data_IF_338907607452
#
_entry.id   IF_338907607452
#
_cell.length_a   1.000
_cell.length_b   1.000
_cell.length_c   1.000
_cell.angle_alpha   90.00
_cell.angle_beta   90.00
_cell.angle_gamma   90.00
#
_symmetry.space_group_name_H-M   'P 1'
#
loop_
_entity.id
_entity.type
_entity.pdbx_description
1 polymer ?
#
# COMPACT_ATOMS: atom_id res chain seq x y z
N UNK A 1 -4.46 0.81 -2.91
CA UNK A 1 -5.01 0.88 -1.91
C UNK A 1 -6.37 1.68 -2.07
N UNK A 2 -7.28 1.02 -1.82
CA UNK A 2 -9.12 1.64 -1.44
C UNK A 2 -9.00 2.14 -0.21
N UNK A 3 -9.30 3.26 -0.05
CA UNK A 3 -9.52 4.18 1.24
C UNK A 3 -10.76 3.48 1.76
N UNK A 4 -10.78 2.80 2.64
CA UNK A 4 -12.13 1.59 3.07
C UNK A 4 -11.63 0.30 3.54
N UNK A 5 -10.57 0.16 3.61
CA UNK A 5 -9.95 -1.05 4.57
C UNK A 5 -9.64 -0.81 6.21
N UNK A 6 -9.90 -1.19 6.98
CA UNK A 6 -10.01 -1.17 8.54
C UNK A 6 -8.83 -0.89 8.95
N UNK A 7 -7.67 -0.02 8.36
CA UNK A 7 -6.63 0.50 8.79
C UNK A 7 -6.78 1.94 9.14
N UNK A 8 -8.11 2.47 8.23
CA UNK A 8 -8.50 3.78 7.97
C UNK A 8 -9.76 4.09 8.60
N UNK A 9 -10.24 3.51 9.56
CA UNK A 9 -11.73 3.67 10.19
C UNK A 9 -11.61 5.02 11.30
N UNK A 10 -10.70 5.00 11.42
CA UNK A 10 -10.12 6.61 13.22
C UNK A 10 -10.20 7.43 11.99
N UNK A 11 -10.56 7.76 10.39
CA UNK A 11 -9.92 8.92 9.82
C UNK A 11 -11.89 10.05 10.06
N UNK A 12 -11.42 11.16 10.48
CA UNK A 12 -12.26 12.03 10.31
C UNK A 12 -13.17 12.60 9.34
N UNK A 13 -13.87 12.66 8.81
CA UNK A 13 -14.44 13.21 7.47
C UNK A 13 -15.72 13.78 7.77
N UNK A 14 -15.85 15.17 6.77
CA UNK A 14 -17.15 16.07 7.16
C UNK A 14 -17.88 15.56 5.95
N UNK A 15 -17.45 15.18 4.94
CA UNK A 15 -18.43 14.01 4.01
C UNK A 15 -19.62 13.37 4.81
N UNK A 16 -21.01 13.30 4.87
CA UNK A 16 -21.77 12.71 5.39
C UNK A 16 -21.61 11.22 4.68
N UNK A 17 -21.38 10.83 3.88
CA UNK A 17 -21.26 9.82 2.68
C UNK A 17 -19.93 8.54 3.36
N UNK A 18 -19.55 9.07 4.06
CA UNK A 18 -18.16 9.08 4.32
C UNK A 18 -16.99 9.24 3.09
N UNK A 19 -15.36 8.89 3.42
CA UNK A 19 -14.69 9.13 2.96
C UNK A 19 -14.71 8.39 1.24
N UNK A 20 -14.58 8.58 -0.13
CA UNK A 20 -14.68 8.01 -1.08
C UNK A 20 -13.42 8.54 -1.58
N UNK A 21 -12.83 9.62 -1.65
CA UNK A 21 -11.14 10.15 -1.68
C UNK A 21 -10.84 10.88 -0.87
N UNK A 22 -9.21 11.42 -1.47
CA UNK A 22 -8.49 11.72 -0.24
C UNK A 22 -8.72 13.05 -0.31
N UNK A 23 -9.75 14.45 -0.36
CA UNK A 23 -10.30 15.70 -0.57
C UNK A 23 -11.41 15.25 0.61
N UNK A 24 -11.72 14.06 1.11
CA UNK A 24 -12.52 13.94 2.09
C UNK A 24 -12.19 13.85 3.69
N UNK A 25 -10.72 13.24 3.52
CA UNK A 25 -10.04 13.62 4.69
C UNK A 25 -9.83 15.25 5.26
N UNK A 26 -9.82 16.06 4.75
CA UNK A 26 -9.56 17.53 4.66
C UNK A 26 -10.99 18.36 5.77
N UNK A 27 -10.78 18.57 6.60
CA UNK A 27 -11.69 19.80 7.29
C UNK A 27 -12.37 20.70 6.81
N UNK A 28 -13.49 20.95 6.39
CA UNK A 28 -14.53 21.18 5.94
C UNK A 28 -14.17 22.90 5.51
N UNK A 29 -14.26 23.31 6.83
CA UNK A 29 -13.13 24.98 7.00
C UNK A 29 -12.04 25.28 6.03
N UNK A 30 -10.68 24.21 6.25
CA UNK A 30 -10.23 24.25 5.78
C UNK A 30 -10.22 24.00 4.05
N UNK A 31 -11.28 23.15 3.72
CA UNK A 31 -11.87 22.74 2.42
C UNK A 31 -12.38 23.95 1.47
N UNK A 32 -13.45 24.75 2.67
CA UNK A 32 -14.07 25.84 1.93
C UNK A 32 -12.46 27.30 2.04
N UNK A 33 -12.00 27.08 2.46
CA UNK A 33 -10.92 28.33 2.77
C UNK A 33 -9.93 27.70 1.23
N UNK A 34 -9.70 26.71 1.02
CA UNK A 34 -8.81 26.21 -0.29
C UNK A 34 -9.24 26.76 -1.18
N UNK A 35 -10.68 26.26 -1.18
CA UNK A 35 -11.83 27.05 -2.68
C UNK A 35 -11.35 28.66 -2.66
N UNK A 36 -11.71 29.52 -1.74
CA UNK A 36 -11.29 30.91 -1.72
C UNK A 36 -9.90 30.86 -2.55
N UNK A 37 -8.77 30.34 -1.61
CA UNK A 37 -7.41 30.58 -2.30
C UNK A 37 -7.14 30.18 -3.98
N UNK A 38 -8.18 29.37 -4.25
CA UNK A 38 -8.23 28.30 -5.76
C UNK A 38 -8.68 29.66 -6.79
N UNK A 39 -9.76 30.03 -6.37
CA UNK A 39 -10.78 31.02 -6.74
C UNK A 39 -10.04 32.61 -7.16
N UNK A 40 -9.02 33.02 -6.35
CA UNK A 40 -8.37 33.85 -5.88
C UNK A 40 -7.40 33.72 -7.26
N UNK A 41 -6.17 32.80 -7.45
CA UNK A 41 -5.56 32.44 -8.51
C UNK A 41 -6.53 32.20 -10.21
N UNK A 42 -6.99 31.45 -9.97
CA UNK A 42 -7.85 30.57 -11.28
C UNK A 42 -8.99 31.55 -11.72
N UNK A 43 -10.09 31.82 -10.85
CA UNK A 43 -11.30 32.47 -11.20
C UNK A 43 -11.50 33.45 -10.05
N UNK A 44 -10.83 34.78 -10.29
CA UNK A 44 -10.95 35.75 -9.79
C UNK A 44 -12.24 36.57 -9.63
N UNK A 45 -13.36 36.43 -10.50
CA UNK A 45 -14.59 36.63 -10.57
C UNK A 45 -15.36 35.82 -9.38
N UNK A 46 -15.04 34.71 -8.87
CA UNK A 46 -15.85 33.84 -7.54
C UNK A 46 -15.14 34.26 -6.40
N UNK A 47 -16.08 35.00 -5.51
CA UNK A 47 -15.24 35.30 -4.04
C UNK A 47 -16.36 34.10 -3.09
N UNK A 48 -15.10 33.20 -2.74
CA UNK A 48 -15.96 31.42 -2.23
C UNK A 48 -16.63 32.48 -0.79
N UNK A 49 -15.72 33.38 -0.35
CA UNK A 49 -16.03 34.21 1.35
C UNK A 49 -17.47 34.76 0.93
N UNK A 50 -17.51 35.66 0.03
CA UNK A 50 -18.93 36.49 -0.09
C UNK A 50 -20.21 35.16 -0.42
N UNK A 51 -20.10 33.49 -0.09
CA UNK A 51 -20.95 32.23 -0.96
C UNK A 51 -21.58 32.27 0.36
N UNK A 52 -20.86 32.03 1.49
CA UNK A 52 -21.41 31.89 2.63
C UNK A 52 -21.74 30.18 2.65
N UNK A 53 -20.94 29.71 2.39
CA UNK A 53 -21.11 27.85 2.14
C UNK A 53 -21.29 27.46 3.58
N UNK A 54 -22.44 26.83 3.44
CA UNK A 54 -21.96 25.85 4.87
C UNK A 54 -22.16 24.55 4.50
N UNK A 55 -21.75 23.27 5.59
CA UNK A 55 -21.98 21.66 5.33
C UNK A 55 -23.49 21.42 5.07
N UNK A 56 -24.55 22.08 5.14
CA UNK A 56 -25.94 21.56 4.80
C UNK A 56 -26.14 22.01 2.88
N UNK A 57 -25.23 23.18 2.75
CA UNK A 57 -25.49 23.69 1.18
C UNK A 57 -24.30 23.06 0.32
N UNK A 58 -23.35 22.60 1.12
CA UNK A 58 -22.35 21.98 0.37
C UNK A 58 -22.98 20.35 -0.02
N UNK A 59 -23.59 19.62 0.75
CA UNK A 59 -23.91 18.76 0.84
C UNK A 59 -25.39 17.88 1.55
N UNK A 60 -26.03 18.90 0.33
CA UNK A 60 -27.50 18.75 0.78
C UNK A 60 -28.21 17.51 0.19
N UNK A 61 -29.32 17.40 0.89
CA UNK A 61 -30.05 15.93 1.15
C UNK A 61 -29.71 15.28 -0.39
N UNK A 62 -30.42 15.93 -1.51
CA UNK A 62 -29.94 15.07 -2.69
C UNK A 62 -28.52 14.61 -2.99
N UNK A 63 -27.51 14.63 -2.17
CA UNK A 63 -26.63 14.12 -2.32
C UNK A 63 -26.83 12.29 -1.67
N UNK A 64 -27.61 12.41 -0.29
CA UNK A 64 -27.93 11.16 0.23
C UNK A 64 -28.42 10.10 -0.48
N UNK A 65 -28.73 10.04 -1.66
CA UNK A 65 -29.65 9.33 -2.95
C UNK A 65 -29.08 9.00 -4.16
N UNK A 66 -27.66 9.52 -4.31
CA UNK A 66 -27.03 9.95 -5.29
C UNK A 66 -25.35 8.74 -4.81
N UNK A 67 -24.47 8.29 -5.65
CA UNK A 67 -23.36 7.57 -5.48
C UNK A 67 -22.49 8.53 -5.02
N UNK A 68 -21.43 8.42 -3.88
CA UNK A 68 -20.65 9.46 -3.16
C UNK A 68 -19.40 9.99 -4.01
N UNK A 69 -19.61 11.10 -4.73
CA UNK A 69 -19.32 11.69 -4.99
C UNK A 69 -17.94 12.67 -4.85
N UNK A 70 -17.31 12.62 -3.37
CA UNK A 70 -16.14 12.88 -2.62
C UNK A 70 -16.48 14.82 -2.46
N UNK A 71 -15.65 15.12 -1.43
CA UNK A 71 -15.98 17.17 -1.05
C UNK A 71 -15.82 17.76 -1.97
N UNK A 72 -14.49 17.29 -2.86
CA UNK A 72 -14.12 18.39 -3.77
C UNK A 72 -15.38 18.24 -5.31
N UNK A 73 -15.84 17.30 -5.44
CA UNK A 73 -17.53 17.50 -6.74
C UNK A 73 -18.45 18.12 -5.63
N UNK A 74 -18.89 18.27 -4.52
CA UNK A 74 -19.84 18.88 -3.42
C UNK A 74 -19.71 20.69 -3.59
N UNK A 75 -18.48 21.08 -3.08
CA UNK A 75 -17.50 22.27 -3.59
C UNK A 75 -18.24 22.62 -5.25
N UNK A 76 -17.47 22.32 -6.16
CA UNK A 76 -17.77 22.70 -7.24
C UNK A 76 -19.27 22.52 -7.57
N UNK A 77 -20.15 21.63 -6.76
CA UNK A 77 -21.44 22.04 -7.47
C UNK A 77 -22.64 23.08 -6.52
N UNK A 78 -21.86 23.58 -5.60
CA UNK A 78 -21.89 24.84 -4.53
C UNK A 78 -21.49 25.83 -5.00
N UNK A 79 -20.28 25.83 -5.70
CA UNK A 79 -19.87 27.19 -5.74
C UNK A 79 -20.35 27.41 -7.08
N UNK A 80 -20.82 26.52 -8.25
CA UNK A 80 -21.44 26.42 -9.49
C UNK A 80 -22.83 27.18 -9.43
N UNK A 81 -23.57 26.50 -8.43
CA UNK A 81 -25.02 26.76 -8.29
C UNK A 81 -25.13 28.22 -8.09
N UNK A 82 -24.20 28.71 -6.34
CA UNK A 82 -24.14 29.86 -6.05
C UNK A 82 -23.90 31.00 -7.07
N UNK A 83 -22.82 30.64 -7.86
CA UNK A 83 -22.15 31.73 -8.87
C UNK A 83 -22.86 31.93 -10.40
N UNK A 84 -24.19 30.91 -10.63
CA UNK A 84 -24.68 30.71 -11.77
C UNK A 84 -23.96 29.96 -13.07
N UNK A 85 -22.68 29.39 -12.32
CA UNK A 85 -21.36 28.82 -13.43
C UNK A 85 -21.57 26.92 -12.98
N UNK A 86 -22.97 26.75 -14.44
CA UNK A 86 -22.53 25.25 -13.48
C UNK A 86 -21.36 24.31 -13.87
N UNK A 87 -20.86 24.71 -14.91
CA UNK A 87 -19.25 23.79 -15.39
C UNK A 87 -18.30 24.53 -14.38
N UNK A 88 -18.45 25.27 -13.14
CA UNK A 88 -17.32 25.30 -12.30
C UNK A 88 -16.45 24.09 -11.62
N UNK A 89 -15.72 24.59 -12.17
CA UNK A 89 -14.44 23.08 -11.32
C UNK A 89 -13.66 23.50 -11.07
N UNK A 90 -13.14 22.64 -9.81
CA UNK A 90 -11.30 22.67 -9.20
C UNK A 90 -10.99 21.73 -9.95
N UNK A 91 -9.01 22.49 -10.06
CA UNK A 91 -8.47 21.34 -10.70
C UNK A 91 -8.15 20.49 -8.99
N UNK A 92 -7.60 19.45 -8.99
CA UNK A 92 -7.14 18.71 -7.94
C UNK A 92 -5.58 18.94 -7.40
N UNK A 93 -5.11 19.50 -8.50
CA UNK A 93 -3.69 19.21 -8.00
C UNK A 93 -3.61 21.11 -7.48
N UNK A 94 -4.17 21.85 -8.19
CA UNK A 94 -4.24 23.29 -7.49
C UNK A 94 -5.51 23.74 -6.22
N UNK A 95 -6.29 22.50 -6.19
CA UNK A 95 -6.67 23.03 -4.90
C UNK A 95 -6.03 22.26 -3.62
N UNK A 96 -5.25 20.71 -4.06
CA UNK A 96 -4.46 19.96 -3.18
C UNK A 96 -3.51 21.22 -2.74
N UNK A 97 -2.73 21.84 -3.60
CA UNK A 97 -2.03 23.65 -2.82
C UNK A 97 -2.52 24.34 -2.39
N UNK A 98 -3.64 24.90 -2.71
CA UNK A 98 -4.26 25.59 -2.33
C UNK A 98 -4.68 25.33 -0.54
N UNK A 99 -4.91 24.02 -0.02
CA UNK A 99 -4.58 23.48 0.93
C UNK A 99 -3.82 23.25 1.53
N UNK A 100 -2.82 23.23 1.31
CA UNK A 100 -1.54 23.11 2.14
C UNK A 100 -1.60 24.53 2.53
N UNK A 101 -1.45 25.66 1.26
CA UNK A 101 -1.12 27.15 1.96
C UNK A 101 -2.12 27.49 2.58
N UNK A 102 -3.12 26.79 2.77
CA UNK A 102 -4.43 26.96 4.19
C UNK A 102 -3.42 26.60 5.31
N UNK A 103 -3.57 25.31 5.56
CA UNK A 103 -3.13 24.32 6.66
C UNK A 103 -1.32 25.32 6.71
N UNK A 104 -0.63 25.56 5.91
CA UNK A 104 0.63 26.30 6.31
C UNK A 104 0.43 27.49 6.91
N UNK A 105 -0.62 28.27 7.14
CA UNK A 105 -0.92 29.59 7.31
C UNK A 105 -0.10 30.45 6.61
N UNK A 106 -0.29 29.97 5.37
CA UNK A 106 0.30 30.72 3.95
C UNK A 106 -0.16 32.25 3.47
N UNK A 107 -1.39 32.39 3.69
CA UNK A 107 -2.41 33.27 3.13
C UNK A 107 -2.57 34.18 4.57
N UNK A 108 -2.57 35.47 4.28
CA UNK A 108 -2.94 36.31 4.90
C UNK A 108 -4.47 36.28 5.28
N UNK A 109 -5.02 36.50 6.33
CA UNK A 109 -6.26 36.89 6.44
C UNK A 109 -6.76 35.52 6.24
N UNK A 110 -6.33 34.27 6.38
CA UNK A 110 -7.07 32.95 6.07
C UNK A 110 -6.34 32.24 6.83
N UNK A 111 -6.71 32.21 8.41
CA UNK A 111 -6.14 30.85 9.02
C UNK A 111 -7.48 30.06 9.44
N UNK A 112 -6.92 28.60 9.23
CA UNK A 112 -7.58 27.87 9.30
C UNK A 112 -8.07 27.91 11.41
N UNK A 113 -9.23 27.25 11.29
CA UNK A 113 -9.75 26.92 12.85
C UNK A 113 -8.43 26.12 13.72
N UNK A 114 -7.80 26.18 14.78
CA UNK A 114 -6.89 25.33 15.91
C UNK A 114 -7.70 23.82 15.36
N UNK A 115 -9.36 23.63 15.35
CA UNK A 115 -9.90 22.34 15.35
C UNK A 115 -9.91 22.00 14.00
N UNK A 116 -9.77 22.47 13.21
CA UNK A 116 -9.52 21.45 11.62
C UNK A 116 -7.71 21.59 11.78
N UNK A 117 -7.45 22.27 11.76
CA UNK A 117 -5.34 21.57 11.74
C UNK A 117 -5.31 20.27 12.27
N UNK A 118 -5.98 20.64 13.34
CA UNK A 118 -5.64 18.95 14.71
C UNK A 118 -6.14 18.01 13.82
N UNK A 119 -7.15 18.12 13.30
CA UNK A 119 -8.21 17.08 12.53
C UNK A 119 -7.40 16.44 11.23
N UNK A 120 -7.10 18.15 10.49
CA UNK A 120 -5.95 17.41 9.39
C UNK A 120 -4.94 16.55 9.57
N UNK A 121 -4.32 17.47 10.46
CA UNK A 121 -2.78 15.78 11.18
C UNK A 121 -2.97 14.86 11.53
N UNK A 122 -4.11 15.02 12.23
CA UNK A 122 -4.84 13.57 12.97
C UNK A 122 -5.14 12.27 11.71
N UNK A 123 -5.78 12.97 10.46
CA UNK A 123 -6.17 12.00 9.38
C UNK A 123 -4.93 11.80 8.46
N UNK A 124 -3.94 12.92 8.20
CA UNK A 124 -2.62 12.32 7.84
C UNK A 124 -1.74 11.55 8.48
N UNK A 125 -1.96 11.74 9.59
CA UNK A 125 -0.55 11.02 10.17
C UNK A 125 -1.56 9.43 10.00
N UNK A 126 -2.58 9.04 10.17
CA UNK A 126 -3.37 8.42 10.20
C UNK A 126 -2.70 7.56 8.79
N UNK A 127 -3.45 8.38 7.79
CA UNK A 127 -3.26 7.84 6.35
C UNK A 127 -1.42 7.73 5.72
N UNK A 128 -0.62 8.16 6.52
CA UNK A 128 1.01 8.52 6.40
C UNK A 128 1.22 6.83 7.11
N UNK A 129 0.91 6.47 8.05
CA UNK A 129 1.30 5.45 9.06
C UNK A 129 0.64 3.91 8.02
N UNK A 130 -0.54 4.33 7.73
CA UNK A 130 -1.63 3.64 7.08
C UNK A 130 -0.05 2.93 5.12
N UNK A 131 -0.01 3.91 4.91
CA UNK A 131 0.58 4.10 3.41
C UNK A 131 2.24 3.37 3.67
N UNK A 132 3.09 4.20 5.16
CA UNK A 132 4.12 3.37 5.19
C UNK A 132 4.37 1.71 5.81
N UNK A 133 3.32 0.84 6.56
CA UNK A 133 2.78 -0.34 6.47
C UNK A 133 2.44 -1.00 5.39
N UNK A 134 1.79 -0.54 4.15
CA UNK A 134 1.66 -0.85 2.88
C UNK A 134 2.82 -1.10 2.00
N UNK A 135 3.64 -0.11 2.03
CA UNK A 135 5.12 0.14 1.21
C UNK A 135 5.84 -0.87 2.06
N UNK A 136 6.13 -1.11 3.73
CA UNK A 136 7.09 -1.93 3.83
C UNK A 136 6.73 -3.61 4.08
N UNK A 137 5.11 -3.93 3.69
CA UNK A 137 4.44 -5.12 3.21
C UNK A 137 5.01 -5.22 1.96
N UNK A 138 4.49 -4.74 0.89
CA UNK A 138 5.04 -4.35 -0.54
C UNK A 138 6.03 -4.87 -0.71
N UNK A 139 7.40 -4.15 -0.48
CA UNK A 139 8.63 -4.32 -0.41
C UNK A 139 8.97 -5.91 -0.12
N UNK A 140 8.65 -6.11 1.36
CA UNK A 140 8.76 -7.82 1.93
C UNK A 140 8.14 -9.24 0.89
N UNK A 141 6.67 -8.45 0.42
CA UNK A 141 6.62 -9.65 -0.84
C UNK A 141 7.20 -9.38 -1.93
N UNK A 142 7.41 -8.14 -2.45
CA UNK A 142 8.71 -8.51 -3.52
C UNK A 142 10.12 -9.11 -3.38
N UNK A 143 10.66 -8.98 -2.36
CA UNK A 143 11.85 -9.84 -1.76
C UNK A 143 11.81 -11.28 -1.90
N UNK A 144 10.50 -11.63 -1.33
CA UNK A 144 10.40 -12.69 -0.98
C UNK A 144 9.56 -13.55 -2.60
N UNK A 145 9.43 -12.55 -3.64
CA UNK A 145 8.87 -13.23 -5.06
C UNK A 145 10.10 -13.70 -5.46
N UNK A 146 11.20 -12.61 -5.48
CA UNK A 146 12.45 -12.87 -5.79
C UNK A 146 13.36 -13.81 -5.43
N UNK A 147 13.20 -13.95 -4.11
CA UNK A 147 14.12 -15.03 -3.73
C UNK A 147 13.24 -16.69 -4.04
N UNK A 148 11.88 -16.59 -4.01
CA UNK A 148 10.96 -17.78 -4.35
C UNK A 148 11.44 -17.98 -5.88
N UNK A 149 11.26 -17.08 -6.60
CA UNK A 149 11.48 -17.19 -8.17
C UNK A 149 13.00 -17.74 -8.64
N UNK A 150 14.12 -17.03 -7.51
CA UNK A 150 15.20 -17.85 -8.00
C UNK A 150 16.02 -19.14 -7.77
N UNK A 151 15.03 -19.26 -6.23
CA UNK A 151 15.33 -21.04 -5.57
C UNK A 151 14.89 -21.85 -6.90
N UNK A 152 13.12 -21.62 -7.32
CA UNK A 152 12.13 -22.66 -8.33
C UNK A 152 13.12 -22.21 -9.96
N UNK A 153 13.74 -21.35 -10.09
CA UNK A 153 14.88 -21.10 -11.17
C UNK A 153 16.32 -22.24 -10.87
N UNK A 154 16.95 -22.48 -10.07
CA UNK A 154 17.86 -23.31 -9.54
C UNK A 154 17.63 -24.57 -9.60
N UNK A 155 16.21 -25.29 -8.86
CA UNK A 155 15.46 -26.27 -9.29
C UNK A 155 15.48 -26.64 -10.34
N UNK A 156 14.54 -25.76 -11.69
CA UNK A 156 14.41 -26.55 -12.42
C UNK A 156 15.79 -26.93 -13.53
N UNK A 157 16.49 -25.68 -13.43
CA UNK A 157 18.03 -26.13 -14.12
C UNK A 157 18.83 -27.28 -13.36
N UNK A 158 18.63 -27.40 -12.20
CA UNK A 158 18.85 -29.02 -11.60
C UNK A 158 18.71 -30.44 -12.39
N UNK A 159 17.26 -30.22 -12.03
CA UNK A 159 15.89 -30.98 -12.55
C UNK A 159 16.45 -31.73 -14.10
N UNK A 160 16.50 -30.12 -14.79
CA UNK A 160 16.86 -30.66 -16.67
C UNK A 160 18.24 -30.95 -16.99
N UNK A 161 19.24 -30.80 -16.17
CA UNK A 161 20.78 -30.98 -16.04
C UNK A 161 20.89 -32.36 -16.16
N UNK A 162 20.27 -33.03 -14.79
CA UNK A 162 20.68 -34.29 -13.71
C UNK A 162 19.72 -35.17 -14.37
N UNK A 163 19.79 -35.39 -15.45
CA UNK A 163 18.55 -36.69 -16.21
C UNK A 163 19.16 -37.91 -15.59
N UNK A 164 17.97 -38.70 -14.70
CA UNK A 164 18.19 -39.69 -14.06
C UNK A 164 19.39 -40.43 -13.41
N UNK A 165 20.47 -39.05 -12.93
CA UNK A 165 21.06 -39.67 -12.07
C UNK A 165 21.88 -38.20 -11.54
N UNK A 166 22.33 -37.98 -10.35
CA UNK A 166 23.02 -37.11 -9.53
C UNK A 166 24.06 -37.87 -8.55
N UNK A 167 25.37 -36.90 -8.68
CA UNK A 167 26.42 -37.44 -7.65
C UNK A 167 25.92 -36.64 -6.57
N UNK A 168 26.56 -36.97 -5.51
CA UNK A 168 26.29 -36.43 -3.99
C UNK A 168 27.07 -34.73 -3.90
N UNK A 169 27.98 -34.91 -5.06
CA UNK A 169 28.50 -33.11 -4.82
C UNK A 169 27.85 -32.71 -5.44
N UNK A 170 27.17 -33.06 -6.88
CA UNK A 170 25.98 -32.02 -7.49
C UNK A 170 25.03 -31.39 -6.31
N UNK A 171 24.57 -31.95 -5.50
CA UNK A 171 23.72 -31.85 -4.53
C UNK A 171 23.87 -31.23 -3.81
N UNK A 172 25.49 -31.06 -3.26
CA UNK A 172 25.85 -30.38 -2.27
C UNK A 172 26.09 -28.75 -2.83
N UNK A 173 26.43 -29.10 -4.33
CA UNK A 173 26.78 -27.64 -4.86
C UNK A 173 25.34 -26.94 -5.01
N UNK A 174 24.32 -27.80 -5.32
CA UNK A 174 22.98 -27.44 -5.38
C UNK A 174 22.31 -26.95 -4.07
N UNK A 175 22.68 -27.17 -2.73
CA UNK A 175 22.67 -26.64 -1.31
C UNK A 175 23.33 -25.85 -1.18
N UNK A 176 24.42 -25.42 -1.77
CA UNK A 176 25.08 -24.28 -1.27
C UNK A 176 24.61 -23.00 -2.43
N UNK A 177 24.00 -23.49 -3.68
CA UNK A 177 23.73 -22.22 -4.42
C UNK A 177 22.10 -21.71 -4.30
N UNK A 178 21.58 -22.66 -3.39
CA UNK A 178 20.40 -22.14 -3.05
C UNK A 178 20.39 -21.57 -1.89
N UNK A 179 21.94 -22.26 -0.49
CA UNK A 179 21.68 -21.29 0.22
C UNK A 179 22.30 -20.20 0.37
N UNK A 180 23.24 -19.65 -0.80
CA UNK A 180 23.47 -18.19 -1.25
C UNK A 180 22.71 -17.04 -1.47
N UNK A 181 21.47 -17.94 -1.88
CA UNK A 181 20.47 -17.38 -2.35
C UNK A 181 19.39 -16.77 -1.06
N UNK A 182 19.56 -17.17 0.37
CA UNK A 182 18.68 -17.04 1.27
C UNK A 182 19.06 -16.03 2.13
N UNK A 183 18.30 -15.40 2.35
CA UNK A 183 18.22 -14.10 3.64
C UNK A 183 18.36 -14.83 4.74
N UNK A 184 18.77 -13.87 6.27
CA UNK A 184 18.68 -14.62 7.52
C UNK A 184 17.11 -14.34 8.28
N UNK A 185 16.10 -14.47 7.68
CA UNK A 185 14.95 -14.80 7.63
C UNK A 185 14.48 -16.09 8.71
N UNK A 186 13.41 -16.55 9.15
CA UNK A 186 13.54 -17.51 9.47
C UNK A 186 13.07 -18.50 8.80
N UNK A 187 12.51 -18.32 7.80
CA UNK A 187 11.74 -18.96 6.69
C UNK A 187 13.16 -19.40 5.80
N UNK A 188 13.94 -18.51 5.50
CA UNK A 188 15.35 -19.11 5.00
C UNK A 188 16.16 -20.00 6.26
N UNK A 189 15.73 -19.71 7.61
CA UNK A 189 16.35 -21.21 8.30
C UNK A 189 15.67 -22.09 8.54
N UNK A 190 14.17 -22.59 8.55
CA UNK A 190 13.73 -23.52 8.02
C UNK A 190 13.78 -24.01 6.44
N UNK A 191 14.56 -23.45 5.81
CA UNK A 191 14.70 -24.02 4.04
C UNK A 191 16.18 -25.09 4.36
N UNK A 192 16.92 -24.16 5.34
CA UNK A 192 18.57 -24.78 5.63
C UNK A 192 18.11 -25.92 6.16
N UNK A 193 17.50 -25.45 7.53
CA UNK A 193 17.41 -26.56 8.01
C UNK A 193 16.46 -28.36 7.21
N UNK A 194 16.04 -27.81 6.42
CA UNK A 194 15.59 -28.99 5.52
C UNK A 194 16.13 -29.59 4.67
N UNK A 195 17.25 -28.21 3.74
CA UNK A 195 18.51 -29.33 3.34
C UNK A 195 19.60 -29.81 3.98
N UNK A 196 19.85 -29.37 5.51
CA UNK A 196 20.25 -30.30 6.29
C UNK A 196 20.30 -31.61 6.18
N UNK A 197 18.95 -31.86 6.49
CA UNK A 197 18.35 -33.13 6.51
C UNK A 197 18.50 -34.28 5.44
N UNK A 198 18.64 -33.29 4.06
CA UNK A 198 19.30 -34.08 3.06
C UNK A 198 20.75 -34.49 3.23
N UNK A 199 21.45 -34.55 4.10
CA UNK A 199 22.72 -34.69 4.18
C UNK A 199 23.08 -36.08 4.87
N UNK A 200 22.06 -36.59 5.83
CA UNK A 200 21.39 -37.84 5.83
C UNK A 200 20.79 -38.42 5.44
N UNK A 201 19.94 -38.02 4.92
CA UNK A 201 18.88 -38.28 4.18
C UNK A 201 19.19 -39.41 2.54
N UNK A 202 20.27 -38.57 2.07
CA UNK A 202 21.36 -39.09 0.68
C UNK A 202 22.20 -39.39 1.23
N UNK A 203 23.11 -39.48 1.77
CA UNK A 203 24.34 -39.80 2.56
C UNK A 203 25.51 -39.18 1.82
N UNK A 204 25.15 -37.89 2.32
CA UNK A 204 25.68 -36.84 1.01
C UNK A 204 27.54 -36.25 1.31
N UNK A 205 27.35 -36.94 2.98
CA UNK A 205 28.71 -36.83 2.92
C UNK A 205 30.10 -37.92 2.98
N UNK A 206 29.26 -38.82 2.97
CA UNK A 206 30.41 -40.10 3.08
C UNK A 206 31.02 -40.28 1.84
N UNK A 207 30.90 -40.06 0.23
CA UNK A 207 31.78 -39.79 -0.87
C UNK A 207 30.94 -38.98 -1.99
N UNK A 208 31.38 -38.24 -2.00
CA UNK A 208 31.08 -37.34 -3.39
C UNK A 208 30.90 -37.45 -4.35
N UNK A 209 31.40 -38.10 -4.95
CA UNK A 209 31.81 -38.86 -6.14
C UNK A 209 30.93 -39.97 -6.37
N UNK A 210 30.10 -40.43 -5.98
CA UNK A 210 29.18 -41.52 -6.23
C UNK A 210 27.70 -40.79 -6.04
N UNK A 211 26.88 -41.47 -7.25
CA UNK A 211 25.91 -41.67 -7.31
C UNK A 211 24.94 -41.45 -5.89
N UNK A 212 23.89 -40.44 -5.77
CA UNK A 212 22.40 -40.55 -4.98
C UNK A 212 21.98 -42.23 -4.97
N UNK A 213 22.09 -42.76 -4.82
CA UNK A 213 21.14 -44.13 -4.63
C UNK A 213 19.78 -43.80 -5.06
N UNK A 214 18.98 -43.07 -4.46
CA UNK A 214 17.35 -42.91 -4.62
C UNK A 214 16.91 -41.38 -4.91
N UNK A 215 17.45 -41.26 -6.24
CA UNK A 215 17.47 -40.60 -7.44
C UNK A 215 15.64 -39.68 -7.24
N UNK A 216 15.61 -40.75 -7.28
CA UNK A 216 13.70 -39.92 -7.10
C UNK A 216 12.97 -39.51 -5.80
N UNK A 217 13.54 -40.15 -5.26
CA UNK A 217 13.05 -39.50 -3.88
C UNK A 217 13.94 -37.91 -3.51
N UNK A 218 15.31 -38.28 -3.81
CA UNK A 218 15.90 -37.11 -3.74
C UNK A 218 15.06 -35.67 -5.02
N UNK A 219 14.54 -36.12 -6.28
CA UNK A 219 13.97 -35.59 -6.97
C UNK A 219 12.96 -34.93 -6.30
N UNK A 220 11.94 -35.93 -5.31
CA UNK A 220 10.47 -35.20 -4.37
C UNK A 220 11.15 -34.25 -3.92
N UNK A 221 12.03 -34.52 -2.83
CA UNK A 221 12.51 -33.50 -1.55
C UNK A 221 12.73 -32.24 -2.58
N UNK A 222 13.67 -32.30 -3.52
CA UNK A 222 13.85 -30.91 -3.86
C UNK A 222 12.69 -30.30 -4.74
N UNK A 223 11.76 -30.65 -5.37
CA UNK A 223 10.51 -30.48 -5.82
C UNK A 223 9.24 -29.67 -4.72
N UNK A 224 9.85 -30.24 -3.23
CA UNK A 224 9.07 -29.94 -2.20
C UNK A 224 9.65 -28.77 -1.67
N UNK A 225 11.07 -28.50 -1.72
CA UNK A 225 11.60 -27.05 -1.11
C UNK A 225 10.52 -25.89 -1.75
N UNK A 226 10.10 -25.16 -0.59
CA UNK A 226 9.21 -24.17 -1.17
C UNK A 226 9.67 -23.32 0.30
N UNK A 227 10.67 -21.94 -0.63
CA UNK A 227 10.63 -20.53 0.14
C UNK A 227 8.97 -20.06 0.66
N UNK A 228 8.40 -19.97 1.98
CA UNK A 228 6.86 -19.50 2.08
C UNK A 228 7.37 -18.35 2.92
N UNK A 229 7.23 -17.26 2.66
CA UNK A 229 6.81 -16.14 4.19
C UNK A 229 6.26 -16.54 4.90
N UNK A 230 5.75 -16.57 5.99
CA UNK A 230 5.13 -16.38 7.09
C UNK A 230 4.60 -15.38 6.66
N UNK A 231 3.12 -15.34 6.80
CA UNK A 231 2.30 -14.39 6.86
C UNK A 231 2.25 -13.79 8.26
N UNK A 232 3.31 -13.60 9.38
CA UNK A 232 2.85 -12.85 10.62
C UNK A 232 2.20 -11.51 10.39
N UNK A 233 1.15 -11.32 10.06
CA UNK A 233 0.35 -10.42 10.65
C UNK A 233 -1.11 -10.55 9.79
N UNK A 234 -1.74 -11.46 10.72
CA UNK A 234 -3.78 -11.52 10.58
C UNK A 234 -3.94 -12.58 11.37
N UNK A 235 -4.06 -12.86 12.90
CA UNK A 235 -5.07 -13.54 13.40
C UNK A 235 -4.23 -13.49 14.46
N UNK A 236 -4.42 -12.15 15.29
CA UNK A 236 -4.13 -12.35 16.44
C UNK A 236 -5.30 -10.28 16.72
N UNK A 237 -6.88 -11.01 17.10
CA UNK A 237 -7.64 -10.73 17.63
C UNK A 237 -9.36 -11.70 17.76
N UNK A 238 -9.07 -12.15 18.99
CA UNK A 238 -10.73 -12.63 19.16
C UNK A 238 -10.88 -11.83 20.43
#
# INVERSE_FOLDING_TARGET
>A
MQLGQNDLADLTTPNPLGVAGIEDIIPFGVAVAAAHVYCQEFVPTVDVVALQLDQSQVYDDAVKTSPNRGTLKYLESAIGARTGTPSFHLDKVAFSRAVIDVLAGKMPGLTAAPDDIKVAHENFRILLTALAKAQRDAERAESVEKISSRINRIKRDFVRTRRGSARREDVLNLIEEISSQLDNSREAEDLRRQMRGWEEDFALLVDPREPVEDFAALLRAIQSLAYRAVRTSARTDT
#
